data_IF_736117789455
#
_entry.id   IF_736117789455
#
_cell.length_a   1.000
_cell.length_b   1.000
_cell.length_c   1.000
_cell.angle_alpha   90.00
_cell.angle_beta   90.00
_cell.angle_gamma   90.00
#
_symmetry.space_group_name_H-M   'P 1'
#
loop_
_entity.id
_entity.type
_entity.pdbx_description
1 polymer ?
#
# COMPACT_ATOMS: atom_id res chain seq x y z
N UNK A 1 56.88 30.96 -36.10
CA UNK A 1 56.02 30.13 -37.40
C UNK A 1 54.54 30.08 -36.86
N UNK A 2 54.26 30.27 -38.14
CA UNK A 2 52.53 29.80 -37.79
C UNK A 2 52.34 28.47 -37.01
N UNK A 3 51.40 28.15 -36.31
CA UNK A 3 51.30 27.04 -35.60
C UNK A 3 49.99 26.63 -36.68
N UNK A 4 50.12 25.25 -37.23
CA UNK A 4 49.53 24.79 -38.17
C UNK A 4 47.92 24.48 -37.30
N UNK A 5 47.16 24.84 -38.19
CA UNK A 5 45.84 24.29 -37.61
C UNK A 5 45.53 22.68 -38.22
N UNK A 6 45.11 21.64 -37.76
CA UNK A 6 44.82 20.34 -38.09
C UNK A 6 43.51 20.90 -38.05
N UNK A 7 43.08 20.64 -40.04
CA UNK A 7 41.91 20.58 -40.21
C UNK A 7 40.95 19.76 -39.83
N UNK A 8 39.89 19.54 -39.63
CA UNK A 8 38.83 18.27 -39.20
C UNK A 8 38.08 17.71 -40.51
N UNK A 9 38.44 16.42 -41.10
CA UNK A 9 37.37 16.03 -42.14
C UNK A 9 36.31 15.53 -41.26
N UNK A 10 34.98 15.78 -42.20
CA UNK A 10 34.10 15.30 -42.45
C UNK A 10 33.70 13.63 -42.00
N UNK A 11 34.83 12.79 -42.20
CA UNK A 11 34.58 11.68 -41.88
C UNK A 11 35.32 11.47 -40.24
N UNK A 12 36.22 12.44 -40.24
CA UNK A 12 36.63 11.65 -38.50
C UNK A 12 35.40 12.39 -37.80
N UNK A 13 34.93 13.54 -38.11
CA UNK A 13 33.69 13.67 -37.43
C UNK A 13 32.36 12.67 -37.32
N UNK A 14 32.12 12.09 -38.75
CA UNK A 14 30.84 11.09 -38.58
C UNK A 14 31.25 9.54 -37.84
N UNK A 15 32.45 9.18 -38.22
CA UNK A 15 33.02 8.04 -37.14
C UNK A 15 32.82 8.33 -35.63
N UNK A 16 33.55 9.97 -35.35
CA UNK A 16 33.02 9.74 -33.72
C UNK A 16 31.80 10.04 -33.14
N UNK A 17 31.00 10.85 -33.94
CA UNK A 17 29.28 10.58 -33.52
C UNK A 17 28.64 9.43 -33.85
N UNK A 18 29.33 8.59 -34.46
CA UNK A 18 29.02 6.76 -34.98
C UNK A 18 29.17 6.00 -33.47
N UNK A 19 30.44 6.61 -33.06
CA UNK A 19 31.05 5.83 -31.75
C UNK A 19 30.43 5.93 -30.88
N UNK A 20 29.96 7.43 -30.84
CA UNK A 20 29.29 8.03 -29.28
C UNK A 20 28.01 7.50 -29.48
N UNK A 21 27.18 7.10 -30.52
CA UNK A 21 26.09 6.79 -30.93
C UNK A 21 26.09 5.21 -30.41
N UNK A 22 26.98 4.42 -31.00
CA UNK A 22 26.49 3.27 -30.16
C UNK A 22 27.00 3.22 -29.24
N UNK A 23 27.86 3.79 -27.95
CA UNK A 23 28.79 3.38 -27.11
C UNK A 23 27.09 4.16 -25.98
N UNK A 24 26.69 4.90 -26.54
CA UNK A 24 25.25 5.76 -25.64
C UNK A 24 24.14 4.73 -26.15
N UNK A 25 24.07 4.01 -27.07
CA UNK A 25 22.43 3.27 -27.76
C UNK A 25 22.97 1.96 -26.96
N UNK A 26 24.09 1.52 -26.36
CA UNK A 26 24.38 0.28 -25.86
C UNK A 26 24.16 0.77 -23.76
N UNK A 27 24.92 1.68 -23.55
CA UNK A 27 24.45 2.27 -22.44
C UNK A 27 23.82 2.73 -21.61
N UNK A 28 22.59 3.38 -22.59
CA UNK A 28 21.13 4.04 -21.94
C UNK A 28 20.51 2.84 -21.33
N UNK A 29 19.94 1.54 -21.99
CA UNK A 29 19.27 0.48 -21.76
C UNK A 29 19.99 -0.10 -20.33
N UNK A 30 21.32 0.00 -20.23
CA UNK A 30 21.88 -0.78 -18.63
C UNK A 30 21.73 0.01 -17.75
N UNK A 31 22.14 1.33 -18.19
CA UNK A 31 21.95 2.33 -16.88
C UNK A 31 20.76 2.23 -16.41
N UNK A 32 19.38 2.16 -17.11
CA UNK A 32 18.00 2.57 -16.46
C UNK A 32 17.95 1.17 -16.14
N UNK A 33 18.12 0.07 -16.50
CA UNK A 33 17.80 -1.40 -15.78
C UNK A 33 18.61 -1.47 -14.36
N UNK A 34 19.66 -1.05 -14.49
CA UNK A 34 20.54 -0.71 -13.15
C UNK A 34 19.91 -0.14 -12.13
N UNK A 35 19.63 1.54 -12.55
CA UNK A 35 18.93 2.16 -11.72
C UNK A 35 17.36 1.21 -11.30
N UNK A 36 16.73 0.72 -12.09
CA UNK A 36 15.13 0.14 -11.55
C UNK A 36 16.18 -1.07 -10.52
N UNK A 37 16.95 -1.87 -10.86
CA UNK A 37 17.19 -2.89 -9.52
C UNK A 37 17.67 -2.19 -8.80
N UNK A 38 18.62 -1.20 -8.23
CA UNK A 38 18.45 -0.14 -6.71
C UNK A 38 17.65 0.12 -6.67
N UNK A 39 16.18 0.91 -7.48
CA UNK A 39 15.22 1.43 -6.41
C UNK A 39 14.20 -0.02 -6.12
N UNK A 40 14.25 -0.91 -6.25
CA UNK A 40 13.81 -2.20 -6.21
C UNK A 40 14.18 -2.63 -5.12
N UNK A 41 15.93 -2.37 -4.84
CA UNK A 41 16.07 -3.18 -3.63
C UNK A 41 15.94 -2.07 -2.68
N UNK A 42 15.75 -1.07 -2.94
CA UNK A 42 15.25 -0.03 -1.88
C UNK A 42 14.04 -0.28 -1.24
N UNK A 43 12.92 -0.19 -2.14
CA UNK A 43 11.72 -0.96 -2.03
C UNK A 43 11.47 -1.86 -0.99
N UNK A 44 12.30 -3.05 -1.57
CA UNK A 44 12.97 -4.49 -0.63
C UNK A 44 13.09 -3.92 1.05
N UNK A 45 14.04 -3.13 0.89
CA UNK A 45 14.42 -2.76 2.40
C UNK A 45 13.01 -2.36 3.14
N UNK A 46 13.11 -1.56 2.60
CA UNK A 46 11.52 -0.11 3.16
C UNK A 46 10.35 -1.75 3.44
N UNK A 47 10.39 -2.41 3.08
CA UNK A 47 9.43 -3.18 3.59
C UNK A 47 10.23 -3.85 4.96
N UNK A 48 11.35 -4.05 4.27
CA UNK A 48 12.27 -5.20 5.88
C UNK A 48 12.22 -4.13 7.21
N UNK A 49 12.09 -3.01 7.20
CA UNK A 49 12.44 -1.66 8.02
C UNK A 49 10.61 -1.63 8.95
N UNK A 50 9.73 -1.80 7.51
CA UNK A 50 8.23 -1.94 8.57
C UNK A 50 8.27 -3.34 9.00
N UNK A 51 8.39 -3.88 8.28
CA UNK A 51 8.08 -5.23 9.09
C UNK A 51 9.14 -5.56 10.13
N UNK A 52 10.25 -5.09 10.60
CA UNK A 52 11.02 -4.97 11.80
C UNK A 52 10.29 -3.84 13.13
N UNK A 53 9.80 -3.27 12.26
CA UNK A 53 8.94 -2.26 13.00
C UNK A 53 7.37 -2.75 13.88
N UNK A 54 7.10 -3.48 13.04
CA UNK A 54 5.95 -3.98 13.58
C UNK A 54 6.29 -4.84 14.41
N UNK A 55 7.66 -6.19 14.33
CA UNK A 55 7.76 -6.77 15.53
C UNK A 55 8.60 -6.35 16.34
N UNK A 56 9.04 -5.29 16.62
CA UNK A 56 9.47 -4.08 17.76
C UNK A 56 8.27 -3.86 18.61
N UNK A 57 6.80 -3.47 17.85
CA UNK A 57 5.96 -2.88 18.43
C UNK A 57 5.16 -4.54 18.85
N UNK A 58 4.79 -5.32 18.08
CA UNK A 58 4.73 -6.81 18.77
C UNK A 58 5.75 -7.23 19.88
N UNK A 59 6.71 -7.05 20.33
CA UNK A 59 7.39 -7.41 21.68
C UNK A 59 7.41 -6.70 22.66
N UNK A 60 6.97 -5.35 22.17
CA UNK A 60 6.88 -4.67 23.19
C UNK A 60 5.15 -4.66 23.62
N UNK A 61 4.48 -4.34 23.34
CA UNK A 61 2.95 -4.49 23.52
C UNK A 61 2.40 -5.93 23.39
N UNK A 62 3.18 -6.60 23.31
CA UNK A 62 2.90 -8.30 22.99
C UNK A 62 1.76 -8.97 21.87
N UNK A 63 1.34 -7.94 21.41
CA UNK A 63 0.25 -7.94 19.95
C UNK A 63 0.66 -6.92 18.98
N UNK A 64 0.07 -7.24 17.61
CA UNK A 64 0.34 -6.18 16.62
C UNK A 64 -0.37 -5.18 16.46
N UNK A 65 0.33 -3.88 15.52
CA UNK A 65 -0.82 -2.73 16.25
C UNK A 65 -1.63 -3.52 15.10
N UNK A 66 -3.02 -2.78 15.60
CA UNK A 66 -4.12 -2.57 15.12
C UNK A 66 -4.45 -1.66 13.86
N UNK A 67 -5.15 -2.08 13.04
CA UNK A 67 -5.40 -1.27 11.85
C UNK A 67 -5.50 0.30 11.98
N UNK A 68 -7.12 0.13 13.26
CA UNK A 68 -7.40 1.61 13.94
C UNK A 68 -7.85 0.81 15.39
N UNK A 69 -8.45 2.28 16.36
CA UNK A 69 -9.07 2.03 17.06
C UNK A 69 -10.42 2.56 16.85
N UNK A 70 -11.18 1.76 16.76
CA UNK A 70 -12.76 2.07 16.10
C UNK A 70 -13.60 2.17 17.43
N UNK A 71 -14.11 4.17 18.09
CA UNK A 71 -14.64 3.97 19.00
C UNK A 71 -16.63 4.32 18.83
N UNK A 72 -17.17 3.52 18.61
CA UNK A 72 -18.24 4.42 18.60
C UNK A 72 -19.18 5.36 19.14
N UNK A 73 -18.21 5.93 20.42
CA UNK A 73 -18.98 6.45 21.83
C UNK A 73 -18.55 7.72 20.50
N UNK A 74 -17.10 8.03 19.64
CA UNK A 74 -17.07 9.22 18.91
C UNK A 74 -17.81 9.61 17.96
N UNK A 75 -18.23 10.70 18.08
CA UNK A 75 -19.63 11.07 16.96
C UNK A 75 -19.00 12.65 16.83
N UNK A 76 -17.93 13.22 17.46
CA UNK A 76 -17.43 14.46 16.61
C UNK A 76 -16.16 14.28 15.96
N UNK A 77 -15.86 13.15 15.04
CA UNK A 77 -14.77 13.46 14.31
C UNK A 77 -15.17 13.08 12.27
N UNK A 78 -14.27 13.54 11.48
CA UNK A 78 -14.53 13.39 10.25
C UNK A 78 -13.84 12.03 9.99
N UNK A 79 -13.25 11.12 10.70
CA UNK A 79 -12.23 10.21 10.62
C UNK A 79 -13.05 8.57 11.63
N UNK A 80 -11.89 8.02 12.05
CA UNK A 80 -12.44 7.04 12.66
C UNK A 80 -12.08 7.46 14.34
N UNK A 81 -11.01 8.45 14.35
CA UNK A 81 -10.98 9.20 15.59
C UNK A 81 -9.45 8.31 15.75
N UNK A 82 -9.04 7.34 15.07
CA UNK A 82 -7.38 7.05 15.37
C UNK A 82 -6.24 7.22 14.14
N UNK A 83 -5.53 6.68 14.76
CA UNK A 83 -3.94 6.38 14.39
C UNK A 83 -4.29 5.10 13.21
N UNK A 84 -3.06 4.68 12.21
CA UNK A 84 -2.88 3.54 11.52
C UNK A 84 -1.90 2.38 12.45
N UNK A 85 -1.69 1.27 11.77
CA UNK A 85 -0.52 0.96 11.84
C UNK A 85 0.98 1.60 11.25
N UNK A 86 0.90 2.64 10.73
CA UNK A 86 2.10 3.09 10.49
C UNK A 86 2.46 4.31 11.14
N UNK A 87 1.18 4.92 12.06
CA UNK A 87 1.49 6.02 13.54
C UNK A 87 1.95 5.00 14.27
N UNK A 88 2.03 4.14 14.53
CA UNK A 88 2.14 2.98 16.13
C UNK A 88 3.36 2.78 15.67
N UNK A 89 4.32 2.54 14.46
CA UNK A 89 5.08 1.70 14.23
C UNK A 89 6.16 2.83 14.20
N UNK A 90 6.33 4.10 14.31
CA UNK A 90 6.95 5.65 13.91
C UNK A 90 8.35 5.25 15.01
N UNK A 91 7.90 5.09 16.14
CA UNK A 91 9.21 5.10 17.35
C UNK A 91 10.03 3.82 16.69
N UNK A 92 9.72 2.96 16.20
CA UNK A 92 10.59 1.51 15.79
C UNK A 92 11.08 1.74 14.33
N UNK A 93 10.87 2.94 13.33
CA UNK A 93 11.21 3.81 12.41
C UNK A 93 12.22 4.63 12.35
N UNK A 94 12.89 4.64 13.41
CA UNK A 94 13.76 6.13 13.93
C UNK A 94 12.87 7.19 13.41
N UNK A 95 12.02 7.27 13.57
CA UNK A 95 10.78 8.69 13.89
C UNK A 95 10.47 8.86 15.40
N UNK A 96 11.29 8.87 16.36
CA UNK A 96 11.20 9.29 17.53
C UNK A 96 11.10 10.57 17.83
N UNK A 97 11.30 11.29 17.29
CA UNK A 97 11.07 12.33 17.11
C UNK A 97 9.86 13.28 17.07
N UNK A 98 9.40 12.79 15.63
CA UNK A 98 7.70 12.39 15.16
C UNK A 98 6.69 12.32 16.50
N UNK A 99 6.85 11.16 17.00
CA UNK A 99 6.56 10.63 17.49
C UNK A 99 5.89 11.09 19.16
N UNK A 100 7.36 11.72 19.72
CA UNK A 100 6.83 12.58 20.92
C UNK A 100 6.37 13.57 20.49
N UNK A 101 6.19 13.99 19.61
CA UNK A 101 4.87 15.24 19.14
C UNK A 101 3.49 15.02 18.60
N UNK A 102 3.43 13.60 18.78
CA UNK A 102 1.93 13.77 18.51
C UNK A 102 1.30 12.76 19.96
N UNK A 103 -0.30 13.00 19.72
CA UNK A 103 -0.47 11.82 20.95
C UNK A 103 -1.48 10.73 19.78
N UNK A 104 -1.55 9.30 20.16
CA UNK A 104 -1.98 8.32 19.66
C UNK A 104 -3.51 8.22 19.87
N UNK A 105 -4.30 9.38 21.07
CA UNK A 105 -5.67 8.94 21.75
C UNK A 105 -5.97 9.75 21.27
N UNK A 106 -5.45 11.06 20.19
CA UNK A 106 -6.38 12.27 19.66
C UNK A 106 -5.83 11.69 18.35
N UNK A 107 -7.14 12.14 17.13
CA UNK A 107 -7.28 11.91 16.11
C UNK A 107 -5.87 12.27 15.26
N UNK A 108 -5.93 11.57 14.50
CA UNK A 108 -4.55 12.32 13.57
C UNK A 108 -4.24 13.09 12.58
N UNK A 109 -5.83 13.72 12.43
CA UNK A 109 -6.36 14.72 11.38
C UNK A 109 -6.09 16.36 12.35
N UNK A 110 -6.21 15.91 13.73
CA UNK A 110 -6.01 17.10 14.99
C UNK A 110 -4.66 17.31 14.81
N UNK A 111 -3.59 16.59 14.21
CA UNK A 111 -2.34 17.07 14.54
C UNK A 111 -1.02 17.65 13.85
N UNK A 112 -0.46 19.00 14.22
CA UNK A 112 -0.14 19.65 13.13
C UNK A 112 1.50 19.27 12.91
N UNK A 113 1.99 18.36 13.84
CA UNK A 113 3.58 17.75 13.85
C UNK A 113 3.61 16.95 12.61
N UNK A 114 2.61 16.53 12.14
CA UNK A 114 2.84 15.72 10.62
C UNK A 114 2.22 16.35 9.48
N UNK A 115 1.95 17.50 9.54
CA UNK A 115 1.77 18.52 8.32
C UNK A 115 3.22 18.72 7.46
N UNK A 116 2.73 18.21 6.09
CA UNK A 116 3.87 18.05 5.33
C UNK A 116 4.89 17.17 5.59
N UNK A 117 4.88 15.87 6.33
CA UNK A 117 5.58 15.51 6.95
C UNK A 117 5.70 14.35 5.61
N UNK A 118 7.38 13.99 5.15
CA UNK A 118 7.23 12.97 4.25
C UNK A 118 8.05 11.73 5.08
N UNK A 119 7.54 10.22 5.22
CA UNK A 119 8.49 9.25 5.73
C UNK A 119 9.28 8.88 4.97
N UNK A 120 10.24 8.75 4.73
CA UNK A 120 11.40 8.05 3.48
C UNK A 120 10.57 6.64 3.25
N UNK A 121 10.95 6.14 4.36
CA UNK A 121 10.55 4.61 4.81
C UNK A 121 8.96 3.95 3.90
N UNK A 122 8.42 5.25 4.20
CA UNK A 122 6.98 5.07 3.32
C UNK A 122 6.66 5.06 1.91
N UNK A 123 7.88 5.28 1.30
CA UNK A 123 7.83 5.74 0.23
C UNK A 123 8.56 4.76 -0.91
N UNK A 124 8.24 4.18 -1.99
CA UNK A 124 8.62 3.35 -2.86
C UNK A 124 9.44 4.74 -3.76
N UNK A 125 10.90 4.19 -3.95
CA UNK A 125 11.49 5.51 -5.06
C UNK A 125 10.79 5.08 -6.70
N UNK A 126 10.45 3.88 -6.86
CA UNK A 126 9.52 3.41 -8.21
C UNK A 126 8.33 4.08 -9.00
N UNK A 127 7.61 4.43 -7.02
CA UNK A 127 6.48 5.29 -7.51
C UNK A 127 6.63 7.00 -7.69
N UNK A 128 5.68 6.91 -8.95
CA UNK A 128 5.82 8.88 -9.07
C UNK A 128 4.78 9.67 -8.09
N UNK A 129 3.73 9.18 -7.99
CA UNK A 129 3.02 9.81 -6.90
C UNK A 129 3.60 9.77 -5.45
N UNK A 130 4.43 9.11 -5.12
CA UNK A 130 4.94 9.18 -3.81
C UNK A 130 5.31 10.68 -3.36
N UNK A 131 6.09 11.63 -4.56
CA UNK A 131 6.26 12.67 -3.93
C UNK A 131 5.19 13.83 -3.88
N UNK A 132 3.69 13.39 -4.46
CA UNK A 132 2.93 14.21 -4.14
C UNK A 132 2.00 14.50 -3.02
N UNK A 133 1.92 15.79 -2.58
CA UNK A 133 1.19 16.10 -1.30
C UNK A 133 0.19 15.86 -1.38
N UNK A 134 -1.04 15.68 -0.81
CA UNK A 134 -2.49 16.04 -0.48
C UNK A 134 -2.88 17.26 0.35
N UNK A 135 -3.38 18.19 0.03
CA UNK A 135 -3.38 19.29 0.93
C UNK A 135 -5.25 18.71 1.33
N UNK A 136 -5.59 19.46 1.77
CA UNK A 136 -7.53 19.59 2.31
C UNK A 136 -7.69 21.09 3.13
N UNK A 137 -9.07 21.43 2.50
CA UNK A 137 -9.13 22.85 2.53
C UNK A 137 -9.93 23.42 4.15
N UNK A 138 -9.65 21.87 4.67
CA UNK A 138 -10.46 22.24 6.32
C UNK A 138 -9.69 21.91 7.63
N UNK A 139 -8.53 22.35 6.95
CA UNK A 139 -7.42 23.00 8.16
C UNK A 139 -6.51 21.66 8.75
N UNK A 140 -6.98 20.62 8.27
CA UNK A 140 -6.04 19.20 8.97
C UNK A 140 -4.67 18.90 7.89
N UNK A 141 -3.84 18.22 8.73
CA UNK A 141 -2.60 18.18 8.21
C UNK A 141 -2.57 17.63 6.78
N UNK A 142 -2.05 18.57 6.35
CA UNK A 142 -1.71 18.37 4.46
C UNK A 142 -0.77 16.31 4.66
N UNK A 143 -0.53 16.14 3.64
CA UNK A 143 0.14 14.68 3.75
C UNK A 143 0.54 13.70 2.90
N UNK A 144 1.60 13.40 2.49
CA UNK A 144 2.21 12.23 1.69
C UNK A 144 1.90 11.50 1.45
N UNK A 145 1.73 10.96 0.67
CA UNK A 145 1.46 9.21 -0.07
C UNK A 145 2.46 7.83 0.91
N UNK A 146 1.35 6.81 1.56
CA UNK A 146 2.26 5.52 1.87
C UNK A 146 2.23 4.94 0.32
N UNK A 147 3.31 3.89 0.11
CA UNK A 147 2.91 3.12 -1.23
C UNK A 147 3.36 1.74 -0.46
N UNK A 148 3.24 1.67 0.93
CA UNK A 148 3.27 -0.04 1.66
C UNK A 148 1.67 -0.18 2.36
N UNK A 149 0.96 -1.49 1.59
CA UNK A 149 -0.17 -1.11 2.56
C UNK A 149 -0.39 -2.78 3.63
N UNK A 150 -0.55 -2.81 4.89
CA UNK A 150 -0.86 -4.50 5.60
C UNK A 150 -1.69 -5.01 5.06
N UNK A 151 -1.57 -5.94 5.09
CA UNK A 151 -2.81 -7.50 4.66
C UNK A 151 -4.13 -7.32 5.99
N UNK A 152 -4.90 -6.96 5.20
CA UNK A 152 -6.34 -6.85 5.62
C UNK A 152 -7.48 -8.21 5.04
N UNK A 153 -6.60 -9.05 4.58
CA UNK A 153 -7.61 -10.53 4.53
C UNK A 153 -7.49 -10.34 2.75
N UNK A 154 -8.94 -11.25 2.77
CA UNK A 154 -9.11 -11.78 1.58
C UNK A 154 -10.30 -10.54 1.13
N UNK A 155 -11.42 -10.32 1.37
CA UNK A 155 -12.52 -9.67 0.63
C UNK A 155 -13.25 -8.73 2.36
N UNK A 156 -13.80 -9.53 2.91
CA UNK A 156 -14.75 -8.93 4.38
C UNK A 156 -13.43 -8.85 5.11
N UNK A 157 -13.58 -7.56 5.53
CA UNK A 157 -12.58 -6.70 6.63
C UNK A 157 -12.63 -6.76 7.84
N UNK A 158 -14.44 -6.19 8.40
CA UNK A 158 -14.77 -5.71 9.62
C UNK A 158 -16.00 -5.38 9.45
N UNK A 159 -16.89 -5.79 10.62
CA UNK A 159 -18.20 -5.35 10.90
C UNK A 159 -18.00 -4.74 12.21
N UNK A 160 -18.28 -3.33 11.85
CA UNK A 160 -18.53 -2.60 13.51
C UNK A 160 -19.55 -2.09 14.13
N UNK A 161 -20.62 -3.29 14.22
CA UNK A 161 -21.88 -3.41 14.54
C UNK A 161 -21.60 -4.27 15.63
N UNK A 162 -20.69 -5.52 14.98
CA UNK A 162 -20.44 -6.66 16.44
C UNK A 162 -19.40 -7.05 16.36
N UNK A 163 -18.34 -5.80 15.91
CA UNK A 163 -16.99 -6.16 15.71
C UNK A 163 -16.22 -7.78 15.54
N UNK A 164 -17.02 -8.02 14.03
CA UNK A 164 -16.69 -9.18 13.50
C UNK A 164 -15.38 -8.83 12.68
N UNK A 165 -14.44 -9.48 12.82
CA UNK A 165 -13.13 -9.40 12.08
C UNK A 165 -13.24 -10.63 10.94
N UNK A 166 -12.33 -9.72 9.62
CA UNK A 166 -12.27 -10.51 8.53
C UNK A 166 -11.03 -11.88 8.58
N UNK A 167 -10.20 -12.04 7.93
CA UNK A 167 -9.32 -13.20 7.88
C UNK A 167 -7.73 -12.96 7.50
N UNK A 168 -7.65 -11.26 7.79
CA UNK A 168 -6.30 -10.50 8.19
C UNK A 168 -5.72 -11.17 8.81
N UNK A 169 -4.30 -9.91 8.95
CA UNK A 169 -3.74 -9.96 10.30
C UNK A 169 -3.89 -8.65 10.55
N UNK A 170 -4.04 -7.28 10.19
CA UNK A 170 -5.14 -6.40 10.42
C UNK A 170 -5.73 -6.15 10.12
N UNK A 171 -6.86 -5.36 10.83
CA UNK A 171 -8.43 -5.07 10.92
C UNK A 171 -8.22 -4.07 12.07
N UNK A 172 -9.01 -3.04 12.05
CA UNK A 172 -9.91 -2.24 13.50
C UNK A 172 -9.90 -2.79 14.48
N UNK A 173 -9.52 -2.80 15.96
CA UNK A 173 -9.29 -2.54 16.72
C UNK A 173 -9.11 -4.52 17.19
N UNK A 174 -8.06 -4.84 16.35
CA UNK A 174 -7.23 -6.21 16.46
C UNK A 174 -6.29 -5.98 17.87
N UNK A 175 -5.75 -7.55 18.10
CA UNK A 175 -5.25 -7.75 19.18
C UNK A 175 -4.48 -8.63 19.12
N UNK A 176 -4.29 -9.14 17.64
CA UNK A 176 -3.29 -10.39 17.87
C UNK A 176 -1.94 -10.59 17.52
N UNK A 177 -1.80 -11.19 17.49
CA UNK A 177 0.00 -11.61 18.25
C UNK A 177 0.84 -13.04 16.97
N UNK A 178 1.72 -13.09 17.07
CA UNK A 178 2.43 -14.59 16.33
C UNK A 178 1.47 -15.66 16.73
N UNK A 179 0.86 -15.80 17.44
CA UNK A 179 0.17 -16.99 18.07
C UNK A 179 -1.21 -17.48 17.23
N UNK A 180 -1.88 -16.64 16.73
CA UNK A 180 -3.02 -16.31 16.33
C UNK A 180 -3.03 -16.48 14.53
N UNK A 181 -1.72 -16.25 14.40
CA UNK A 181 -1.71 -16.96 12.78
C UNK A 181 -0.98 -18.01 12.49
N UNK A 182 -2.14 -18.66 12.26
CA UNK A 182 -2.38 -20.45 12.29
C UNK A 182 -2.10 -20.90 10.83
N UNK A 183 -1.96 -19.92 10.21
CA UNK A 183 -1.27 -20.66 8.51
C UNK A 183 0.59 -20.44 8.77
N UNK A 184 1.08 -19.99 9.83
CA UNK A 184 2.40 -20.10 9.68
C UNK A 184 2.93 -18.92 9.43
N UNK A 185 3.85 -17.69 10.08
CA UNK A 185 4.24 -16.52 9.82
C UNK A 185 4.88 -16.34 8.27
N UNK A 186 5.77 -17.72 8.10
CA UNK A 186 5.97 -17.95 6.55
C UNK A 186 5.40 -18.03 5.79
N UNK A 187 4.17 -17.78 5.78
CA UNK A 187 3.41 -18.04 4.87
C UNK A 187 2.20 -17.18 5.12
N UNK A 188 1.86 -16.38 5.58
CA UNK A 188 1.00 -15.07 5.79
C UNK A 188 1.44 -13.38 5.40
N UNK A 189 1.37 -12.96 4.79
CA UNK A 189 1.33 -11.43 4.37
C UNK A 189 1.62 -10.59 4.87
N UNK A 190 2.39 -9.87 5.43
CA UNK A 190 2.19 -8.27 6.45
C UNK A 190 2.09 -7.23 5.94
N UNK A 191 3.03 -6.98 4.56
CA UNK A 191 2.55 -5.55 4.20
C UNK A 191 3.43 -5.36 3.00
N UNK A 192 2.86 -5.06 1.80
CA UNK A 192 3.13 -5.42 0.55
C UNK A 192 2.69 -3.80 -0.38
N UNK A 193 3.48 -4.09 -1.29
CA UNK A 193 3.28 -3.12 -2.29
C UNK A 193 2.25 -2.18 -2.48
N UNK A 194 1.46 -1.23 -2.65
CA UNK A 194 0.74 -0.48 -2.97
C UNK A 194 0.78 0.96 -4.06
N UNK A 195 -0.72 1.24 -4.48
CA UNK A 195 0.52 2.64 -5.37
C UNK A 195 -0.74 3.87 -4.97
N UNK A 196 0.15 5.11 -4.63
CA UNK A 196 -0.32 6.03 -4.28
C UNK A 196 -1.35 6.66 -5.22
N UNK A 197 -2.13 7.48 -4.56
CA UNK A 197 -2.61 8.07 -5.78
C UNK A 197 -4.19 7.01 -6.53
N UNK A 198 -4.26 6.13 -6.04
CA UNK A 198 -5.54 4.63 -6.90
C UNK A 198 -6.60 5.01 -6.40
N UNK A 199 -7.33 5.74 -7.80
CA UNK A 199 -8.40 5.45 -7.45
C UNK A 199 -9.58 4.66 -7.26
N UNK A 200 -10.60 4.51 -5.82
CA UNK A 200 -11.30 3.90 -5.87
C UNK A 200 -12.88 4.41 -5.58
N UNK A 201 -13.66 3.31 -5.41
CA UNK A 201 -14.92 3.36 -5.25
C UNK A 201 -15.16 3.19 -4.09
N UNK A 202 -16.10 3.70 -3.30
CA UNK A 202 -16.80 3.88 -1.54
C UNK A 202 -17.94 4.34 -1.30
N UNK A 203 -18.09 3.86 0.34
CA UNK A 203 -19.39 4.15 0.68
C UNK A 203 -20.78 3.34 0.18
N UNK A 204 -20.97 2.68 -0.23
CA UNK A 204 -21.91 1.97 -1.46
C UNK A 204 -21.44 0.32 -1.43
N UNK A 205 -22.40 -0.48 -1.85
CA UNK A 205 -22.32 -1.94 -2.60
C UNK A 205 -22.19 -2.60 -0.95
N UNK A 206 -21.36 -3.74 -1.24
CA UNK A 206 -20.93 -4.10 -2.82
C UNK A 206 -22.50 -4.76 -3.10
N UNK A 207 -22.23 -5.59 -4.49
CA UNK A 207 -23.34 -5.53 -5.22
C UNK A 207 -23.58 -7.16 -4.85
N UNK A 208 -22.06 -7.94 -4.23
CA UNK A 208 -22.81 -8.99 -3.52
C UNK A 208 -21.48 -9.41 -2.79
N UNK A 209 -21.44 -9.94 -1.76
CA UNK A 209 -20.88 -9.86 -0.71
C UNK A 209 -19.79 -11.72 -0.63
N UNK A 210 -20.47 -12.13 -1.94
CA UNK A 210 -19.46 -13.13 -2.51
C UNK A 210 -18.31 -12.78 -2.68
N UNK A 211 -17.39 -13.08 -2.62
CA UNK A 211 -15.69 -12.90 -3.13
C UNK A 211 -15.91 -13.13 -4.75
N UNK A 212 -14.91 -11.83 -5.05
CA UNK A 212 -14.94 -11.97 -7.08
C UNK A 212 -14.15 -12.82 -7.11
N UNK A 213 -14.67 -13.38 -8.21
CA UNK A 213 -13.97 -14.65 -8.59
C UNK A 213 -12.95 -14.10 -10.30
N UNK A 214 -13.48 -13.06 -10.45
CA UNK A 214 -13.03 -12.36 -11.96
C UNK A 214 -12.93 -10.58 -12.33
N UNK A 215 -12.46 -10.63 -12.95
CA UNK A 215 -12.26 -9.31 -13.78
C UNK A 215 -13.71 -8.14 -13.56
N UNK A 216 -14.57 -9.41 -14.64
CA UNK A 216 -16.45 -8.94 -14.87
C UNK A 216 -17.02 -8.36 -13.14
N UNK A 217 -16.54 -9.58 -12.49
CA UNK A 217 -17.39 -9.40 -11.20
C UNK A 217 -16.72 -8.56 -9.99
N UNK A 218 -15.42 -8.02 -9.93
CA UNK A 218 -14.86 -6.71 -9.56
C UNK A 218 -14.79 -5.67 -10.04
N UNK A 219 -15.23 -5.03 -11.69
CA UNK A 219 -15.77 -4.31 -12.10
C UNK A 219 -17.21 -4.08 -11.44
N UNK A 220 -18.11 -5.04 -11.31
CA UNK A 220 -19.60 -4.22 -11.13
C UNK A 220 -19.79 -4.40 -9.33
N UNK A 221 -19.13 -4.95 -8.89
CA UNK A 221 -18.40 -4.24 -7.88
C UNK A 221 -17.93 -3.03 -7.25
N UNK A 222 -17.15 -2.19 -8.04
CA UNK A 222 -16.21 -0.97 -8.42
C UNK A 222 -17.62 0.09 -8.59
N UNK A 223 -18.25 0.17 -9.86
CA UNK A 223 -19.55 0.21 -9.95
C UNK A 223 -20.55 0.76 -8.89
N UNK A 224 -20.85 -0.49 -8.14
CA UNK A 224 -22.07 -0.43 -6.87
C UNK A 224 -21.80 0.54 -5.57
N UNK A 225 -20.38 1.00 -5.55
CA UNK A 225 -19.86 2.22 -5.04
C UNK A 225 -20.72 3.70 -5.22
N UNK A 226 -20.86 4.23 -4.06
CA UNK A 226 -21.70 5.61 -4.39
C UNK A 226 -20.99 6.95 -4.20
N UNK A 227 -19.63 6.71 -3.61
CA UNK A 227 -18.71 7.80 -4.24
C UNK A 227 -17.50 7.41 -4.86
N UNK A 228 -16.61 8.30 -5.88
CA UNK A 228 -15.69 7.92 -6.70
C UNK A 228 -14.45 9.11 -5.90
N UNK A 229 -13.23 8.42 -5.73
CA UNK A 229 -11.73 8.93 -5.13
C UNK A 229 -10.86 8.55 -5.92
N UNK A 230 -10.33 9.50 -6.06
CA UNK A 230 -8.62 9.50 -6.55
C UNK A 230 -7.39 9.68 -6.00
N UNK A 231 -7.91 9.20 -4.21
CA UNK A 231 -6.77 9.50 -3.42
C UNK A 231 -5.77 8.13 -2.38
N UNK A 232 -6.65 7.10 -2.96
CA UNK A 232 -6.39 5.89 -2.21
C UNK A 232 -4.62 6.18 -1.93
N UNK A 233 -3.80 5.41 -0.53
CA UNK A 233 -3.09 5.83 0.13
C UNK A 233 -2.36 6.74 0.21
N UNK A 234 -2.74 7.65 0.21
CA UNK A 234 -2.31 9.29 0.50
C UNK A 234 -2.60 9.80 1.82
N UNK A 235 -3.16 9.07 2.54
CA UNK A 235 -3.24 8.83 4.19
C UNK A 235 -2.65 8.03 4.77
N UNK A 236 -1.14 8.01 4.82
CA UNK A 236 -0.02 7.53 6.13
C UNK A 236 -0.53 7.15 7.32
N UNK A 237 -1.17 8.22 7.97
CA UNK A 237 -1.67 8.32 9.49
C UNK A 237 -3.19 7.47 9.75
N UNK A 238 -3.84 7.13 8.14
CA UNK A 238 -5.38 6.65 8.27
C UNK A 238 -5.12 5.09 8.47
N UNK A 239 -6.25 4.47 9.57
CA UNK A 239 -6.29 2.96 9.69
C UNK A 239 -6.99 2.62 9.03
N UNK A 240 -8.10 3.45 7.85
CA UNK A 240 -8.71 2.50 6.75
C UNK A 240 -8.04 1.77 6.12
N UNK A 241 -8.77 0.95 5.14
CA UNK A 241 -7.92 -0.41 4.50
C UNK A 241 -7.55 0.32 3.07
N UNK A 242 -8.50 1.09 2.98
CA UNK A 242 -8.44 1.98 1.50
C UNK A 242 -6.66 3.00 1.28
N UNK A 243 -6.50 3.51 2.76
CA UNK A 243 -5.47 4.18 3.25
C UNK A 243 -3.89 3.70 3.12
N UNK A 244 -4.36 2.62 4.46
CA UNK A 244 -3.34 1.78 5.26
C UNK A 244 -3.19 0.31 4.85
N UNK A 245 -4.31 -0.45 3.68
CA UNK A 245 -4.22 -1.46 3.62
C UNK A 245 -3.64 -2.27 2.32
N UNK A 246 -4.02 -3.49 2.07
CA UNK A 246 -4.64 -4.14 0.68
C UNK A 246 -5.19 -5.04 0.87
N UNK A 247 -5.75 -5.80 0.15
CA UNK A 247 -6.47 -7.41 0.27
C UNK A 247 -5.71 -8.00 -0.81
N UNK A 248 -6.31 -9.35 -0.45
CA UNK A 248 -5.66 -10.48 -1.52
C UNK A 248 -6.94 -10.73 -2.81
N UNK A 249 -8.13 -10.10 -2.46
CA UNK A 249 -9.35 -10.08 -3.27
C UNK A 249 -8.62 -10.54 -5.02
N UNK A 250 -8.26 -9.94 -5.15
CA UNK A 250 -7.23 -10.43 -6.82
C UNK A 250 -5.97 -10.47 -6.53
N UNK A 251 -5.23 -10.99 -7.46
CA UNK A 251 -3.35 -11.31 -7.85
C UNK A 251 -2.72 -9.74 -7.80
N UNK A 252 -2.08 -9.63 -7.24
CA UNK A 252 -1.23 -7.77 -7.85
C UNK A 252 -0.97 -7.77 -9.33
N UNK A 253 -1.38 -6.59 -8.84
CA UNK A 253 -1.54 -5.68 -10.16
C UNK A 253 -2.52 -5.51 -10.96
N UNK A 254 -3.86 -6.44 -10.79
CA UNK A 254 -4.72 -6.80 -11.26
C UNK A 254 -5.34 -5.28 -12.25
N UNK A 255 -5.97 -5.27 -13.03
CA UNK A 255 -6.57 -4.03 -13.90
C UNK A 255 -8.11 -4.79 -13.49
N UNK A 256 -8.84 -3.57 -12.58
CA UNK A 256 -10.35 -3.34 -12.64
C UNK A 256 -11.03 -1.91 -12.80
N UNK A 257 -11.51 -1.80 -14.09
CA UNK A 257 -11.81 -1.10 -14.97
C UNK A 257 -12.98 -0.36 -14.45
N UNK A 258 -12.45 1.60 -14.67
CA UNK A 258 -14.08 2.07 -14.00
C UNK A 258 -14.36 3.56 -14.85
N UNK A 259 -15.19 3.82 -15.24
CA UNK A 259 -15.46 4.91 -15.93
C UNK A 259 -16.14 5.85 -15.11
N UNK A 260 -15.14 7.11 -14.53
CA UNK A 260 -16.27 8.27 -14.35
C UNK A 260 -15.93 9.32 -14.75
N UNK A 261 -17.27 9.87 -15.24
CA UNK A 261 -17.13 10.92 -15.83
C UNK A 261 -16.98 11.29 -16.93
N UNK A 262 -16.99 10.12 -18.10
CA UNK A 262 -16.14 10.05 -19.22
C UNK A 262 -14.66 9.55 -19.34
N UNK A 263 -14.19 9.51 -18.21
CA UNK A 263 -12.36 8.83 -18.07
C UNK A 263 -12.69 7.82 -16.95
N UNK A 264 -11.88 6.89 -18.13
CA UNK A 264 -11.55 5.66 -17.96
C UNK A 264 -10.45 5.47 -17.17
N UNK A 265 -10.63 4.38 -16.00
CA UNK A 265 -9.75 4.42 -14.92
C UNK A 265 -9.08 2.83 -15.23
N UNK A 266 -8.40 2.65 -15.63
CA UNK A 266 -7.69 0.85 -16.02
C UNK A 266 -7.71 -0.11 -14.34
N UNK A 267 -6.98 0.94 -12.97
CA UNK A 267 -6.87 0.50 -12.05
C UNK A 267 -7.64 0.97 -10.89
N UNK A 268 -9.01 0.68 -10.95
CA UNK A 268 -9.78 0.82 -9.45
C UNK A 268 -10.24 0.01 -8.88
N UNK A 269 -9.83 0.57 -7.55
CA UNK A 269 -10.31 -0.31 -5.87
C UNK A 269 -11.58 -0.14 -5.34
N UNK A 270 -11.83 -1.03 -4.54
CA UNK A 270 -13.25 -0.28 -3.64
C UNK A 270 -13.15 -0.81 -2.47
N UNK A 271 -14.23 -0.18 -1.87
CA UNK A 271 -14.42 -0.16 -0.07
C UNK A 271 -15.72 -0.09 0.51
N UNK A 272 -16.56 -0.66 0.68
CA UNK A 272 -18.05 -0.72 0.94
C UNK A 272 -18.53 0.25 1.66
N UNK A 273 -17.64 0.16 2.88
CA UNK A 273 -17.87 1.40 3.79
C UNK A 273 -16.32 1.49 4.84
N UNK A 274 -16.49 2.76 4.78
CA UNK A 274 -15.20 3.31 5.78
C UNK A 274 -15.28 2.78 7.26
N UNK A 275 -14.25 2.30 7.40
CA UNK A 275 -13.60 1.13 9.11
C UNK A 275 -14.25 2.15 10.13
N UNK A 276 -15.14 2.49 11.07
CA UNK A 276 -15.67 3.53 11.67
C UNK A 276 -16.05 5.01 11.89
N UNK A 277 -16.45 5.35 10.40
CA UNK A 277 -16.75 6.26 10.03
C UNK A 277 -17.75 7.20 11.09
N UNK A 278 -17.30 8.26 11.44
CA UNK A 278 -17.97 9.28 12.38
C UNK A 278 -18.36 8.46 13.66
N UNK A 279 -18.00 7.53 14.12
CA UNK A 279 -18.22 6.89 15.05
C UNK A 279 -19.62 6.10 14.88
N UNK A 280 -19.93 5.70 14.01
CA UNK A 280 -21.50 5.04 13.04
C UNK A 280 -21.27 3.58 13.12
N UNK A 281 -22.00 2.60 13.65
CA UNK A 281 -21.62 1.39 13.22
C UNK A 281 -22.09 1.47 11.66
N UNK A 282 -22.97 1.70 10.83
CA UNK A 282 -22.84 1.62 9.20
C UNK A 282 -23.54 0.29 9.00
N UNK A 283 -22.19 0.23 8.02
CA UNK A 283 -22.42 -1.12 7.17
C UNK A 283 -21.11 -1.77 7.45
N UNK A 284 -20.79 -3.06 7.09
CA UNK A 284 -20.30 -3.86 7.36
C UNK A 284 -18.79 -3.93 6.14
N UNK A 285 -17.73 -3.98 6.62
CA UNK A 285 -16.68 -2.99 5.19
C UNK A 285 -16.21 -4.42 4.51
N UNK A 286 -16.80 -4.41 3.30
CA UNK A 286 -15.88 -4.94 1.98
C UNK A 286 -15.01 -4.50 0.85
N UNK A 287 -13.70 -4.83 1.14
CA UNK A 287 -13.01 -4.05 0.12
C UNK A 287 -12.24 -4.70 -0.99
N UNK A 288 -11.60 -4.70 -1.70
CA UNK A 288 -10.76 -5.37 -2.58
C UNK A 288 -9.94 -3.94 -3.24
N UNK A 289 -8.53 -3.79 -2.45
CA UNK A 289 -7.32 -2.87 -2.02
C UNK A 289 -6.86 -3.71 -2.96
N UNK A 290 -5.95 -3.47 -4.42
CA UNK A 290 -4.77 -4.18 -4.78
C UNK A 290 -3.82 -4.36 -4.49
N UNK A 291 -3.18 -5.19 -4.13
CA UNK A 291 -1.55 -4.85 -4.10
C UNK A 291 -1.14 -4.70 -5.72
N UNK A 292 -0.70 -3.26 -5.84
CA UNK A 292 0.21 -2.98 -7.20
C UNK A 292 1.32 -2.40 -6.62
N UNK A 293 1.89 -2.28 -7.64
CA UNK A 293 3.90 -1.58 -7.52
C UNK A 293 3.99 -1.31 -8.75
N UNK A 294 5.27 -0.12 -9.57
CA UNK A 294 5.66 0.04 -10.63
C UNK A 294 6.82 -0.57 -11.31
N UNK A 295 6.74 -1.61 -10.20
CA UNK A 295 8.17 -2.80 -11.04
C UNK A 295 7.33 -3.57 -11.91
N UNK A 296 7.66 -3.91 -12.84
CA UNK A 296 7.06 -4.87 -14.10
C UNK A 296 6.65 -6.28 -13.60
N UNK A 297 5.43 -6.48 -13.38
CA UNK A 297 5.25 -8.08 -13.62
C UNK A 297 5.19 -8.16 -12.33
N UNK A 298 5.25 -7.39 -10.73
CA UNK A 298 5.65 -7.96 -9.81
C UNK A 298 5.33 -7.49 -8.60
N UNK A 299 4.99 -7.40 -7.47
CA UNK A 299 5.24 -6.29 -6.30
C UNK A 299 6.23 -7.16 -5.24
N UNK A 300 6.42 -6.36 -4.52
CA UNK A 300 7.58 -6.64 -3.32
C UNK A 300 6.69 -6.71 -2.11
N UNK A 301 6.56 -8.37 -1.09
CA UNK A 301 5.97 -7.89 0.00
C UNK A 301 7.03 -8.75 1.17
N UNK A 302 6.64 -8.27 2.13
CA UNK A 302 6.63 -9.00 3.64
C UNK A 302 5.66 -9.79 4.50
N UNK A 303 6.45 -10.61 4.54
CA UNK A 303 5.85 -11.57 5.50
C UNK A 303 5.43 -11.67 6.48
N UNK A 304 5.20 -11.96 7.70
CA UNK A 304 4.32 -12.06 8.79
C UNK A 304 5.80 -12.30 9.78
N UNK A 305 6.97 -13.43 9.40
CA UNK A 305 8.30 -13.73 9.62
C UNK A 305 9.01 -12.09 9.75
N UNK A 306 8.80 -11.28 8.83
CA UNK A 306 9.83 -10.47 8.14
C UNK A 306 10.49 -10.73 6.86
N UNK A 307 10.66 -11.90 6.38
CA UNK A 307 10.98 -11.91 5.10
C UNK A 307 10.41 -11.22 4.47
N UNK A 308 11.49 -11.01 2.88
CA UNK A 308 10.83 -10.08 2.31
C UNK A 308 10.84 -10.89 0.80
N UNK A 309 10.30 -10.63 0.03
CA UNK A 309 10.29 -11.87 -1.43
C UNK A 309 8.93 -10.19 -2.50
N UNK A 310 9.78 -11.08 -3.56
CA UNK A 310 8.84 -10.43 -4.98
C UNK A 310 7.57 -11.60 -5.10
N UNK A 311 6.78 -11.60 -5.18
CA UNK A 311 5.54 -12.12 -6.01
C UNK A 311 4.92 -11.55 -7.10
N UNK A 312 4.83 -12.54 -8.13
CA UNK A 312 4.30 -11.79 -9.69
C UNK A 312 2.91 -11.87 -9.41
N UNK A 313 2.69 -10.72 -10.49
CA UNK A 313 1.55 -11.01 -10.91
C UNK A 313 0.17 -12.02 -11.62
N UNK A 314 1.28 -13.00 -11.72
CA UNK A 314 0.42 -14.24 -12.31
C UNK A 314 0.20 -15.68 -11.74
N UNK A 315 0.51 -14.77 -10.40
CA UNK A 315 0.71 -15.59 -8.94
C UNK A 315 -0.91 -16.51 -8.78
N UNK A 316 -0.67 -17.92 -8.92
CA UNK A 316 -2.08 -18.59 -8.51
C UNK A 316 -3.31 -18.00 -7.75
N UNK A 317 -4.48 -17.45 -8.20
CA UNK A 317 -5.02 -17.27 -6.83
C UNK A 317 -5.24 -17.67 -5.88
N UNK A 318 -5.58 -19.14 -5.40
CA UNK A 318 -5.56 -19.84 -4.28
C UNK A 318 -4.40 -19.22 -3.83
N UNK A 319 -3.50 -19.63 -4.11
CA UNK A 319 -1.93 -19.59 -3.16
C UNK A 319 -1.82 -17.93 -2.89
N UNK A 320 -2.43 -16.74 -3.79
CA UNK A 320 -2.61 -15.86 -3.19
C UNK A 320 -3.74 -15.62 -2.04
N UNK A 321 -5.03 -16.30 -2.09
CA UNK A 321 -5.38 -16.40 -1.13
C UNK A 321 -5.26 -16.66 -0.26
N UNK A 322 -4.38 -17.77 0.10
CA UNK A 322 -3.35 -18.58 1.08
C UNK A 322 -2.74 -17.51 2.20
N UNK A 323 -2.07 -17.00 1.40
CA UNK A 323 -0.94 -15.71 1.51
C UNK A 323 -1.62 -14.89 2.45
N UNK A 324 -3.06 -14.22 2.21
CA UNK A 324 -3.64 -13.19 2.94
C UNK A 324 -4.46 -13.80 4.09
N UNK A 325 -4.26 -14.84 4.46
CA UNK A 325 -5.20 -15.42 5.55
C UNK A 325 -4.22 -15.31 7.32
N UNK A 326 -5.02 -15.80 8.18
CA UNK A 326 -4.25 -16.04 9.11
C UNK A 326 -4.69 -17.51 10.01
N UNK A 327 -5.85 -17.44 9.44
CA UNK A 327 -7.25 -18.64 10.06
C UNK A 327 -7.21 -20.04 9.42
N UNK A 328 -6.41 -19.82 8.34
CA UNK A 328 -6.56 -21.38 7.28
C UNK A 328 -6.01 -22.82 7.97
N UNK A 329 -4.88 -22.81 8.31
CA UNK A 329 -3.98 -24.03 8.83
C UNK A 329 -3.83 -24.30 7.43
N UNK A 330 -3.44 -23.43 6.35
CA UNK A 330 -3.13 -24.05 5.28
C UNK A 330 -1.65 -23.95 4.99
N UNK A 331 -1.16 -25.30 4.59
CA UNK A 331 0.33 -25.78 4.21
C UNK A 331 0.55 -25.18 2.83
N UNK A 332 0.83 -24.30 2.44
CA UNK A 332 1.15 -24.48 1.15
C UNK A 332 2.36 -24.94 0.54
N UNK A 333 2.10 -26.08 -0.20
CA UNK A 333 3.09 -26.69 -0.51
C UNK A 333 3.48 -26.50 -1.88
N UNK A 334 4.35 -26.33 -2.21
CA UNK A 334 5.09 -25.85 -3.40
C UNK A 334 5.36 -24.54 -3.56
N UNK A 335 5.69 -23.17 -3.24
CA UNK A 335 6.30 -22.19 -3.78
C UNK A 335 7.70 -21.88 -3.35
N UNK A 336 8.33 -21.97 -4.31
CA UNK A 336 9.73 -21.25 -4.39
C UNK A 336 10.39 -21.25 -5.95
#
# INVERSE_FOLDING_TARGET
MPKRRDAFTLVELLVVIAIIGILVGLLLPAVQAAREAARRMQCSNNLKQIALACHNYQSAFKKFPPSAIVDLSVTDTGNNGSWGVHGRILPYLEQGNVYENIDLSVAWDYQTAIDGLKIATYACPSDPGTDQVRGFDDGRPSLYPTTYGFNFGRWFVFNPADRKAGDGMFYPNSFLSFRDCLDGTTQTLLVGEVKAWTPYQRNGGPSSTTLPINKAEAEVIVASGAQFKDTGHTEWPDGRVHHTGFTVTLPPNSKVEYTNSGILYEETDFNSWQEGKNGIAGNPTYAMITSRSYHIGLVNVAKLDGSVSSITESIDIDVWHALGTRDGHEIIEGAW
#
